data_IF_394862640431
#
_entry.id   IF_394862640431
#
_cell.length_a   1.000
_cell.length_b   1.000
_cell.length_c   1.000
_cell.angle_alpha   90.00
_cell.angle_beta   90.00
_cell.angle_gamma   90.00
#
_symmetry.space_group_name_H-M   'P 1'
#
loop_
_entity.id
_entity.type
_entity.pdbx_description
1 polymer ?
#
# COMPACT_ATOMS: atom_id res chain seq x y z
N UNK A 1 -14.61 8.58 -4.02
CA UNK A 1 -13.73 7.87 -4.76
C UNK A 1 -13.32 6.43 -4.03
N UNK A 2 -13.06 6.43 -2.92
CA UNK A 2 -12.57 4.84 -2.55
C UNK A 2 -14.11 3.67 -2.57
N UNK A 3 -15.07 4.12 -2.09
CA UNK A 3 -16.12 3.35 -2.27
C UNK A 3 -16.72 3.16 -3.71
N UNK A 4 -16.46 3.85 -4.71
CA UNK A 4 -16.42 3.35 -6.71
C UNK A 4 -15.39 2.93 -6.51
N UNK A 5 -14.06 2.55 -6.42
CA UNK A 5 -12.92 2.08 -6.78
C UNK A 5 -13.31 0.51 -6.06
N UNK A 6 -13.80 0.61 -5.19
CA UNK A 6 -14.07 -0.44 -4.68
C UNK A 6 -15.37 -1.56 -5.38
N UNK A 7 -16.35 -0.75 -5.27
CA UNK A 7 -17.94 -1.04 -5.87
C UNK A 7 -17.64 -1.57 -7.79
N UNK A 8 -16.71 -0.64 -8.08
CA UNK A 8 -16.05 -0.97 -9.67
C UNK A 8 -15.24 -1.76 -10.21
N UNK A 9 -14.16 -1.86 -9.00
CA UNK A 9 -12.62 -2.19 -9.26
C UNK A 9 -12.74 -3.72 -8.66
N UNK A 10 -13.34 -3.92 -7.60
CA UNK A 10 -13.10 -5.01 -6.42
C UNK A 10 -12.45 -4.49 -5.25
N UNK A 11 -12.73 -5.10 -3.89
CA UNK A 11 -12.26 -4.56 -2.74
C UNK A 11 -10.52 -5.18 -2.83
N UNK A 12 -10.10 -6.04 -3.91
CA UNK A 12 -8.41 -6.80 -3.63
C UNK A 12 -7.69 -5.69 -4.82
N UNK A 13 -8.64 -4.22 -5.13
CA UNK A 13 -7.78 -4.05 -6.24
C UNK A 13 -6.64 -2.90 -5.48
N UNK A 14 -5.48 -2.33 -5.96
CA UNK A 14 -4.85 -1.69 -4.74
C UNK A 14 -4.71 -0.66 -5.20
N UNK A 15 -5.09 0.13 -4.13
CA UNK A 15 -4.86 1.43 -3.85
C UNK A 15 -3.61 1.97 -3.79
N UNK A 16 -2.94 3.27 -4.14
CA UNK A 16 -2.29 3.90 -4.08
C UNK A 16 -2.75 5.83 -4.21
N UNK A 17 -1.99 6.13 -2.89
CA UNK A 17 -1.93 7.36 -2.74
C UNK A 17 -0.62 7.80 -2.62
N UNK A 18 -0.71 8.62 -3.52
CA UNK A 18 1.22 9.21 -3.77
C UNK A 18 1.17 10.46 -3.41
N UNK A 19 2.60 10.75 -2.62
CA UNK A 19 2.14 12.13 -1.99
C UNK A 19 2.95 13.36 -3.23
N UNK A 20 2.16 14.27 -2.98
CA UNK A 20 2.50 15.40 -4.21
C UNK A 20 4.07 16.36 -3.62
N UNK A 21 5.17 16.71 -4.53
CA UNK A 21 5.69 17.47 -3.80
C UNK A 21 6.13 18.59 -5.00
N UNK A 22 6.78 19.52 -4.40
CA UNK A 22 6.57 20.79 -5.37
C UNK A 22 7.92 20.80 -6.45
N UNK A 23 7.52 20.82 -7.42
CA UNK A 23 8.36 20.24 -8.72
C UNK A 23 8.03 21.24 -9.84
N UNK A 24 9.29 21.53 -10.72
CA UNK A 24 9.45 22.18 -12.00
C UNK A 24 8.65 23.39 -12.18
N UNK A 25 7.15 23.47 -12.64
CA UNK A 25 6.57 24.62 -12.02
C UNK A 25 5.74 25.12 -11.10
N UNK A 26 5.21 24.02 -10.44
CA UNK A 26 4.40 23.98 -9.26
C UNK A 26 5.52 24.26 -8.14
N UNK A 27 6.00 25.23 -7.63
CA UNK A 27 6.97 25.01 -6.83
C UNK A 27 6.42 26.32 -6.23
N UNK A 28 5.08 26.62 -5.84
CA UNK A 28 4.37 27.51 -4.74
C UNK A 28 2.97 26.67 -3.73
N UNK A 29 3.08 25.75 -4.12
CA UNK A 29 2.54 24.63 -3.37
C UNK A 29 3.03 23.80 -2.49
N UNK A 30 2.62 23.28 -1.06
CA UNK A 30 3.38 22.63 -0.69
C UNK A 30 3.37 21.22 -0.77
N UNK A 31 3.92 20.50 -0.25
CA UNK A 31 3.77 18.95 -0.34
C UNK A 31 2.44 18.11 0.15
N UNK A 32 2.12 17.33 0.04
CA UNK A 32 0.62 17.26 0.19
C UNK A 32 0.67 16.56 1.85
N UNK A 33 0.26 17.19 3.09
CA UNK A 33 0.94 16.59 4.43
C UNK A 33 0.58 15.21 4.82
N UNK A 34 1.13 14.54 5.76
CA UNK A 34 1.04 13.06 6.26
C UNK A 34 -0.01 12.73 6.33
N UNK A 35 -0.32 13.61 7.43
CA UNK A 35 -1.57 13.17 7.94
C UNK A 35 -3.11 13.34 7.17
N UNK A 36 -3.01 14.38 5.83
CA UNK A 36 -4.28 13.94 4.93
C UNK A 36 -3.80 12.44 3.71
N UNK A 37 -2.76 12.42 4.10
CA UNK A 37 -2.20 10.74 3.02
C UNK A 37 -2.90 9.75 4.01
N UNK A 38 -2.75 9.39 5.56
CA UNK A 38 -2.96 8.69 6.35
C UNK A 38 -4.21 9.07 6.90
N UNK A 39 -5.21 10.19 6.52
CA UNK A 39 -6.93 10.17 6.51
C UNK A 39 -7.19 9.49 5.23
N UNK A 40 -6.51 9.70 4.37
CA UNK A 40 -7.08 8.87 2.76
C UNK A 40 -6.71 7.31 2.77
N UNK A 41 -6.01 7.02 3.40
CA UNK A 41 -5.30 5.60 3.94
C UNK A 41 -6.67 4.75 4.87
N UNK A 42 -7.01 5.56 6.03
CA UNK A 42 -7.71 5.09 6.76
C UNK A 42 -9.27 5.12 6.24
N UNK A 43 -9.43 6.01 5.51
CA UNK A 43 -10.94 5.93 4.76
C UNK A 43 -11.29 5.02 4.03
N UNK A 44 -9.79 4.60 3.10
CA UNK A 44 -9.95 3.54 2.17
C UNK A 44 -9.81 2.12 2.99
N UNK A 45 -9.61 2.11 3.73
CA UNK A 45 -9.53 0.74 4.55
C UNK A 45 -10.80 0.84 5.16
N UNK A 46 -11.65 1.52 6.24
CA UNK A 46 -12.98 1.31 6.51
C UNK A 46 -13.95 0.98 5.53
N UNK A 47 -13.81 1.44 4.29
CA UNK A 47 -14.59 0.92 3.24
C UNK A 47 -14.20 -0.05 2.71
N UNK A 48 -13.47 -1.11 2.90
CA UNK A 48 -13.10 -2.23 3.41
C UNK A 48 -11.91 -2.78 1.99
N UNK A 49 -11.21 -1.71 1.44
CA UNK A 49 -10.23 -1.78 0.34
C UNK A 49 -9.25 -2.97 1.36
N UNK A 50 -8.57 -3.96 0.34
CA UNK A 50 -7.43 -5.23 1.35
C UNK A 50 -5.90 -4.08 1.30
N UNK A 51 -5.54 -3.96 -0.13
CA UNK A 51 -4.29 -3.11 -0.17
C UNK A 51 -4.57 -1.94 -0.18
N UNK A 52 -4.01 -0.98 -0.01
CA UNK A 52 -3.72 0.70 0.55
C UNK A 52 -2.64 1.15 0.91
N UNK A 53 -1.81 1.58 0.31
CA UNK A 53 -0.45 1.90 -0.02
C UNK A 53 -0.83 4.09 0.17
N UNK A 54 0.20 4.04 0.85
CA UNK A 54 1.11 5.78 0.51
C UNK A 54 2.50 5.74 0.07
N UNK A 55 2.29 5.72 -1.31
CA UNK A 55 3.81 6.09 -1.74
C UNK A 55 4.27 7.82 -1.65
N UNK A 56 5.62 7.69 -2.16
CA UNK A 56 6.32 9.02 -1.98
C UNK A 56 6.69 9.59 -0.73
N UNK A 57 6.57 8.46 0.09
CA UNK A 57 6.98 8.74 1.87
C UNK A 57 8.06 7.66 2.06
N UNK A 58 9.43 7.71 1.88
CA UNK A 58 10.37 6.57 2.13
C UNK A 58 10.39 6.10 3.51
N UNK A 59 10.47 4.75 3.31
CA UNK A 59 9.88 4.22 4.80
C UNK A 59 8.68 4.50 5.67
N UNK A 60 7.78 5.40 4.96
CA UNK A 60 6.71 4.95 5.38
C UNK A 60 5.98 3.53 5.55
N UNK A 61 5.42 2.97 7.04
CA UNK A 61 4.68 2.03 7.36
C UNK A 61 3.53 1.80 6.33
N UNK A 62 3.14 2.56 5.92
CA UNK A 62 2.22 2.05 4.99
C UNK A 62 2.41 2.13 2.98
N UNK A 63 3.67 2.29 3.17
CA UNK A 63 4.07 1.63 1.90
C UNK A 63 4.85 -0.18 1.81
N UNK A 64 4.61 -0.51 2.64
CA UNK A 64 4.80 -1.78 3.07
C UNK A 64 3.63 -2.64 3.33
N UNK A 65 3.55 -3.93 2.88
CA UNK A 65 1.90 -4.74 2.22
C UNK A 65 2.06 -5.84 3.47
N UNK A 66 0.66 -5.53 3.65
CA UNK A 66 0.24 -6.33 5.05
C UNK A 66 -0.87 -7.42 4.71
N UNK A 67 -0.60 -8.18 5.66
CA UNK A 67 -1.78 -9.85 4.56
C UNK A 67 -3.36 -8.96 5.21
N UNK A 68 -4.22 -8.82 4.44
CA UNK A 68 -5.48 -8.24 4.44
C UNK A 68 -6.38 -9.16 5.42
N UNK A 69 -6.16 -10.42 5.89
CA UNK A 69 -6.90 -10.91 7.28
C UNK A 69 -6.50 -10.70 7.97
N UNK A 70 -5.14 -10.96 8.25
CA UNK A 70 -4.61 -11.08 10.21
C UNK A 70 -3.92 -9.63 9.79
N UNK A 71 -3.25 -8.98 9.34
CA UNK A 71 -2.18 -7.92 9.59
C UNK A 71 -1.03 -7.62 9.58
N UNK A 72 -0.79 -9.20 9.17
CA UNK A 72 1.03 -9.49 9.85
C UNK A 72 1.71 -8.78 8.18
N UNK A 73 2.87 -8.29 8.58
CA UNK A 73 3.81 -7.62 7.78
C UNK A 73 4.17 -9.02 7.07
N UNK A 74 4.23 -8.64 5.69
CA UNK A 74 4.25 -10.04 4.46
C UNK A 74 5.54 -9.00 3.36
N UNK A 75 5.91 -7.81 3.07
CA UNK A 75 6.83 -7.08 2.58
C UNK A 75 7.10 -5.70 2.95
N UNK A 76 8.29 -5.90 3.52
CA UNK A 76 9.03 -4.42 4.04
C UNK A 76 9.78 -3.96 3.52
N UNK A 77 9.58 -2.71 2.39
CA UNK A 77 10.01 -1.57 1.54
C UNK A 77 10.74 -0.63 2.22
N UNK A 78 11.80 0.06 1.33
CA UNK A 78 11.89 1.18 1.55
C UNK A 78 12.48 2.24 0.19
N UNK A 79 11.36 2.61 -0.21
CA UNK A 79 11.18 3.15 -1.83
C UNK A 79 11.19 2.11 -2.31
N UNK A 80 11.89 1.91 -3.44
CA UNK A 80 12.42 0.64 -4.39
C UNK A 80 12.63 -0.68 -4.30
N UNK A 81 13.07 -0.88 -3.09
CA UNK A 81 13.87 -1.75 -2.18
C UNK A 81 12.97 -2.59 -1.74
N UNK A 82 12.92 -3.77 -1.56
CA UNK A 82 12.66 -5.08 -0.80
C UNK A 82 13.03 -5.65 0.24
N UNK A 83 13.28 -5.12 1.51
CA UNK A 83 13.85 -5.27 2.91
C UNK A 83 13.54 -6.45 3.05
N UNK A 84 12.54 -7.03 2.99
CA UNK A 84 11.91 -8.41 3.81
C UNK A 84 10.51 -8.50 2.87
N UNK A 85 10.26 -10.18 2.30
CA UNK A 85 9.16 -10.80 1.74
C UNK A 85 9.58 -11.95 2.80
N UNK A 86 8.01 -12.43 3.44
CA UNK A 86 7.64 -13.16 4.18
C UNK A 86 6.19 -13.82 3.71
N UNK A 87 6.18 -14.05 2.16
CA UNK A 87 5.10 -14.87 1.27
C UNK A 87 5.21 -15.65 1.28
N UNK A 88 4.91 -17.28 1.96
CA UNK A 88 5.08 -18.73 1.30
C UNK A 88 4.06 -18.67 0.37
N UNK A 89 4.70 -19.82 -0.61
CA UNK A 89 3.80 -20.28 -1.91
C UNK A 89 2.20 -19.53 -2.15
N UNK A 90 3.15 -18.08 -2.39
CA UNK A 90 1.84 -17.33 -2.24
C UNK A 90 0.52 -17.04 -1.15
N UNK A 91 0.91 -17.54 -0.07
CA UNK A 91 -0.32 -17.35 1.03
C UNK A 91 0.57 -16.39 2.13
N UNK A 92 -0.12 -15.91 3.30
CA UNK A 92 0.30 -15.94 4.71
C UNK A 92 0.76 -16.65 5.33
N UNK A 93 2.04 -16.68 5.80
CA UNK A 93 2.56 -17.71 7.01
C UNK A 93 2.35 -17.57 8.42
N UNK A 94 1.32 -16.60 8.44
CA UNK A 94 0.39 -16.42 10.06
C UNK A 94 -0.52 -17.07 9.75
N UNK A 95 -1.67 -16.82 9.01
CA UNK A 95 -3.10 -17.03 9.09
C UNK A 95 -3.48 -17.93 7.27
N UNK A 96 -2.38 -18.40 6.56
CA UNK A 96 -2.82 -19.09 5.52
C UNK A 96 -3.75 -18.07 4.52
N UNK A 97 -4.09 -17.11 4.77
CA UNK A 97 -4.50 -16.47 3.53
C UNK A 97 -3.78 -16.48 2.06
N UNK A 98 -4.93 -16.68 1.16
CA UNK A 98 -4.20 -16.55 -0.53
C UNK A 98 -3.94 -15.01 -0.50
N UNK A 99 -2.58 -14.10 -1.37
CA UNK A 99 -2.11 -12.90 -0.88
C UNK A 99 -2.05 -12.68 -2.20
N UNK A 100 -2.96 -11.62 -3.10
CA UNK A 100 -2.79 -11.13 -4.43
C UNK A 100 -1.88 -10.38 -5.29
N UNK A 101 -0.37 -11.45 -4.81
CA UNK A 101 0.82 -10.91 -5.59
C UNK A 101 1.20 -11.35 -6.46
N UNK A 102 1.53 -11.35 -7.96
CA UNK A 102 2.09 -12.46 -8.48
C UNK A 102 3.15 -12.19 -9.16
N UNK A 103 4.34 -13.19 -9.76
CA UNK A 103 5.11 -13.97 -9.72
C UNK A 103 5.84 -14.14 -8.51
N UNK A 104 7.23 -14.48 -8.86
CA UNK A 104 7.98 -15.14 -7.80
C UNK A 104 8.94 -13.73 -7.52
N UNK A 105 9.91 -13.77 -6.21
CA UNK A 105 10.09 -12.85 -5.57
C UNK A 105 11.44 -13.40 -5.71
N UNK A 106 12.22 -13.08 -6.70
CA UNK A 106 13.76 -13.05 -6.87
C UNK A 106 15.21 -13.16 -6.15
N UNK A 107 14.69 -12.40 -5.37
CA UNK A 107 15.47 -11.26 -4.35
C UNK A 107 16.49 -10.35 -5.43
N UNK A 108 17.24 -10.09 -4.69
CA UNK A 108 18.33 -9.32 -5.53
C UNK A 108 19.44 -9.35 -4.13
#
# INVERSE_FOLDING_TARGET
LCEWVKDNCGDHTPLHFSRFFPAYKMIDIPPTPIETLERAWKIAKDVGLKYVYIGNVPGHKYDNTYCYNCGELLIKRYGFQILDYRITNGKCPSCGAKIDIIGDYVGR
#
